data_IF_325934567340
#
_entry.id   IF_325934567340
#
_cell.length_a   1.000
_cell.length_b   1.000
_cell.length_c   1.000
_cell.angle_alpha   90.00
_cell.angle_beta   90.00
_cell.angle_gamma   90.00
#
_symmetry.space_group_name_H-M   'P 1'
#
loop_
_entity.id
_entity.type
_entity.pdbx_description
1 polymer ?
#
# COMPACT_ATOMS: atom_id res chain seq x y z
N UNK A 1 -6.32 17.63 -16.27
CA UNK A 1 -7.36 18.59 -15.66
C UNK A 1 -6.01 19.59 -14.72
N UNK A 2 -6.74 20.74 -13.98
CA UNK A 2 -5.78 21.75 -13.59
C UNK A 2 -6.00 22.27 -12.26
N UNK A 3 -4.58 22.23 -10.88
CA UNK A 3 -4.64 22.38 -10.04
C UNK A 3 -6.29 22.84 -9.30
N UNK A 4 -6.57 23.96 -9.80
CA UNK A 4 -7.71 24.75 -9.28
C UNK A 4 -9.43 23.93 -9.84
N UNK A 5 -9.27 23.07 -10.67
CA UNK A 5 -10.19 22.26 -11.34
C UNK A 5 -10.59 20.99 -10.40
N UNK A 6 -10.00 20.25 -9.92
CA UNK A 6 -9.38 19.53 -8.84
C UNK A 6 -9.67 19.77 -7.54
N UNK A 7 -9.15 21.14 -7.26
CA UNK A 7 -9.95 22.00 -5.88
C UNK A 7 -10.81 22.13 -5.94
N UNK A 8 -11.52 22.47 -7.01
CA UNK A 8 -13.25 22.69 -7.05
C UNK A 8 -13.71 21.37 -7.01
N UNK A 9 -13.40 20.32 -6.92
CA UNK A 9 -14.39 18.86 -7.36
C UNK A 9 -13.88 18.42 -5.59
N UNK A 10 -12.77 19.09 -4.91
CA UNK A 10 -12.84 18.27 -3.77
C UNK A 10 -13.46 18.82 -2.69
N UNK A 11 -13.91 20.50 -2.96
CA UNK A 11 -14.99 21.20 -2.45
C UNK A 11 -16.36 20.72 -2.49
N UNK A 12 -16.63 20.24 -3.97
CA UNK A 12 -17.76 20.03 -4.20
C UNK A 12 -18.16 18.46 -3.14
N UNK A 13 -17.35 17.99 -3.20
CA UNK A 13 -17.19 16.59 -2.58
C UNK A 13 -17.38 16.90 -0.81
N UNK A 14 -16.17 17.25 -0.54
CA UNK A 14 -16.43 17.40 0.95
C UNK A 14 -16.94 18.47 1.96
N UNK A 15 -17.05 19.92 0.93
CA UNK A 15 -17.46 21.04 1.42
C UNK A 15 -15.97 21.95 1.79
N UNK A 16 -16.23 23.41 1.28
CA UNK A 16 -15.22 24.16 1.27
C UNK A 16 -14.21 24.50 2.55
N UNK A 17 -15.52 24.58 3.42
CA UNK A 17 -14.69 24.75 5.14
C UNK A 17 -14.02 23.32 5.80
N UNK A 18 -14.64 22.03 5.44
CA UNK A 18 -13.93 20.79 5.87
C UNK A 18 -12.25 21.18 5.31
N UNK A 19 -11.88 21.23 3.46
CA UNK A 19 -11.08 21.65 2.95
C UNK A 19 -10.15 22.34 3.20
N UNK A 20 -10.61 23.86 3.78
CA UNK A 20 -9.76 24.66 4.09
C UNK A 20 -9.44 24.12 5.93
N UNK A 21 -10.15 23.51 6.82
CA UNK A 21 -9.53 23.18 7.91
C UNK A 21 -8.86 21.74 7.92
N UNK A 22 -9.00 21.10 6.62
CA UNK A 22 -7.58 19.96 6.63
C UNK A 22 -6.47 20.85 5.85
N UNK A 23 -6.22 21.86 5.17
CA UNK A 23 -5.17 22.37 4.41
C UNK A 23 -4.40 23.51 5.54
N UNK A 24 -5.28 23.41 6.97
CA UNK A 24 -4.96 25.05 7.98
C UNK A 24 -5.10 26.11 7.06
N UNK A 25 -5.60 25.75 6.11
CA UNK A 25 -5.73 27.86 5.53
C UNK A 25 -7.25 28.57 5.90
N UNK A 26 -7.39 29.77 5.56
CA UNK A 26 -8.55 30.34 6.07
C UNK A 26 -9.39 30.17 4.67
N UNK A 27 -10.76 30.33 5.07
CA UNK A 27 -11.66 29.97 4.06
C UNK A 27 -11.84 30.67 2.95
N UNK A 28 -11.37 32.12 3.00
CA UNK A 28 -11.06 32.84 2.13
C UNK A 28 -9.69 32.88 1.49
N UNK A 29 -8.59 31.83 2.15
CA UNK A 29 -7.61 31.61 1.29
C UNK A 29 -7.80 30.40 0.39
N UNK A 30 -8.56 29.79 0.87
CA UNK A 30 -9.40 28.47 -0.31
C UNK A 30 -9.96 29.16 -1.22
N UNK A 31 -10.96 30.08 -0.99
CA UNK A 31 -11.45 30.33 -2.18
C UNK A 31 -11.39 30.88 -3.73
N UNK A 32 -9.66 31.64 -3.20
CA UNK A 32 -8.52 31.95 -4.05
C UNK A 32 -7.72 30.55 -5.01
N UNK A 33 -8.04 29.23 -4.56
CA UNK A 33 -7.31 28.20 -5.11
C UNK A 33 -8.24 28.02 -6.00
N UNK A 34 -9.78 27.81 -5.75
CA UNK A 34 -11.04 27.22 -6.62
C UNK A 34 -11.39 28.24 -7.82
N UNK A 35 -10.70 29.87 -7.59
CA UNK A 35 -11.30 31.10 -8.85
C UNK A 35 -10.69 31.17 -9.37
N UNK A 36 -9.65 31.29 -9.10
CA UNK A 36 -7.96 32.19 -9.78
C UNK A 36 -7.05 31.30 -10.63
N UNK A 37 -7.18 30.41 -12.08
CA UNK A 37 -6.48 29.72 -12.84
C UNK A 37 -5.15 30.12 -12.45
N UNK A 38 -4.47 31.30 -12.37
CA UNK A 38 -3.35 32.31 -12.47
C UNK A 38 -2.80 33.02 -10.99
N UNK A 39 -3.31 32.47 -9.78
CA UNK A 39 -3.00 33.52 -8.73
C UNK A 39 -2.28 31.85 -7.89
N UNK A 40 -0.70 32.37 -7.61
CA UNK A 40 0.61 32.08 -7.32
C UNK A 40 1.00 30.83 -7.55
N UNK A 41 2.50 31.01 -7.88
CA UNK A 41 3.07 29.99 -8.32
C UNK A 41 3.25 28.77 -7.19
N UNK A 42 3.30 29.20 -6.27
CA UNK A 42 2.62 27.96 -4.70
C UNK A 42 1.75 27.45 -4.87
N UNK A 43 1.80 27.02 -6.10
CA UNK A 43 0.33 25.58 -6.63
C UNK A 43 -0.42 25.23 -4.86
N UNK A 44 -1.69 24.73 -4.97
CA UNK A 44 -2.33 24.59 -3.86
C UNK A 44 -1.67 23.07 -3.28
N UNK A 45 -0.27 22.71 -4.08
CA UNK A 45 0.56 21.67 -3.90
C UNK A 45 2.00 22.28 -2.81
N UNK A 46 1.61 22.99 -2.54
CA UNK A 46 3.40 23.65 -1.16
C UNK A 46 3.52 22.39 -0.72
N UNK A 47 4.62 23.09 0.02
CA UNK A 47 4.99 21.40 0.81
C UNK A 47 4.18 21.99 2.39
N UNK A 48 3.55 22.67 2.82
CA UNK A 48 2.78 22.62 3.42
C UNK A 48 0.77 21.31 3.31
N UNK A 49 1.13 21.81 2.12
CA UNK A 49 -0.70 21.14 1.38
C UNK A 49 0.13 19.50 1.09
N UNK A 50 1.62 19.18 0.55
CA UNK A 50 1.81 17.58 1.12
C UNK A 50 1.98 16.80 2.05
N UNK A 51 2.09 17.74 3.46
CA UNK A 51 1.88 17.14 4.39
C UNK A 51 0.70 16.74 4.85
N UNK A 52 -0.26 17.06 3.80
CA UNK A 52 -1.94 16.84 4.59
C UNK A 52 -2.83 16.52 2.88
N UNK A 53 -1.67 15.69 2.46
CA UNK A 53 -2.42 15.10 0.81
C UNK A 53 -3.41 13.83 1.58
N UNK A 54 -2.09 13.13 2.42
CA UNK A 54 -3.00 12.05 3.04
C UNK A 54 -4.24 12.07 3.62
N UNK A 55 -4.52 13.07 4.56
CA UNK A 55 -5.41 13.87 4.82
C UNK A 55 -6.79 13.99 4.69
N UNK A 56 -6.15 14.32 3.14
CA UNK A 56 -7.36 14.95 2.21
C UNK A 56 -8.21 13.79 1.75
N UNK A 57 -7.10 12.75 0.97
CA UNK A 57 -7.24 11.21 0.26
C UNK A 57 -8.44 10.89 1.00
N UNK A 58 -7.91 10.26 2.59
CA UNK A 58 -8.96 9.64 3.51
C UNK A 58 -9.93 10.35 3.66
N UNK A 59 -10.43 11.52 3.98
CA UNK A 59 -11.30 12.73 4.15
C UNK A 59 -12.58 11.82 2.52
N UNK A 60 -12.15 11.87 1.44
CA UNK A 60 -12.47 11.69 0.00
C UNK A 60 -13.18 10.26 -0.13
N UNK A 61 -12.16 9.34 0.57
CA UNK A 61 -12.09 7.78 0.58
C UNK A 61 -13.88 7.87 1.77
N UNK A 62 -13.59 8.28 2.93
CA UNK A 62 -14.96 8.59 4.10
C UNK A 62 -16.18 8.93 3.73
N UNK A 63 -16.25 9.68 2.74
CA UNK A 63 -17.21 10.48 2.15
C UNK A 63 -17.39 9.37 0.55
N UNK A 64 -16.92 8.57 0.58
CA UNK A 64 -17.47 7.92 -0.66
C UNK A 64 -17.06 8.20 -1.82
N UNK A 65 -16.41 9.03 -2.36
CA UNK A 65 -16.00 9.95 -3.57
C UNK A 65 -14.85 9.35 -3.71
N UNK A 66 -14.32 8.12 -4.23
CA UNK A 66 -13.45 6.76 -4.31
C UNK A 66 -12.88 7.84 -5.99
N UNK A 67 -13.80 8.80 -6.84
CA UNK A 67 -13.05 9.04 -7.99
C UNK A 67 -12.46 10.09 -7.80
N UNK A 68 -13.03 11.24 -7.06
CA UNK A 68 -11.78 12.43 -6.42
C UNK A 68 -10.62 12.16 -5.51
N UNK A 69 -11.20 11.13 -5.23
CA UNK A 69 -10.07 10.34 -3.85
C UNK A 69 -9.01 9.81 -5.10
N UNK A 70 -9.03 9.10 -6.31
CA UNK A 70 -8.20 8.68 -6.90
C UNK A 70 -7.18 9.61 -7.95
N UNK A 71 -8.34 10.84 -8.10
CA UNK A 71 -7.46 12.17 -9.16
C UNK A 71 -6.94 12.93 -8.35
N UNK A 72 -6.58 13.14 -7.13
CA UNK A 72 -6.08 13.75 -5.89
C UNK A 72 -5.11 12.88 -5.64
N UNK A 73 -5.06 11.10 -5.50
CA UNK A 73 -3.63 10.32 -5.53
C UNK A 73 -2.62 9.93 -6.74
N UNK A 74 -3.90 10.48 -8.02
CA UNK A 74 -3.10 10.09 -9.37
C UNK A 74 -2.47 11.89 -9.58
N UNK A 75 -2.46 12.67 -9.06
CA UNK A 75 -2.26 14.01 -9.56
C UNK A 75 -0.90 14.05 -8.92
N UNK A 76 -0.52 13.51 -7.40
CA UNK A 76 0.18 13.37 -6.30
C UNK A 76 1.42 12.24 -6.88
N UNK A 77 0.91 11.28 -7.54
CA UNK A 77 2.02 10.75 -7.74
C UNK A 77 2.59 11.21 -9.13
N UNK A 78 1.88 11.48 -9.86
CA UNK A 78 2.53 12.14 -10.88
C UNK A 78 3.91 13.34 -11.16
N UNK A 79 3.79 13.89 -9.91
CA UNK A 79 4.69 14.66 -9.45
C UNK A 79 5.90 14.24 -9.18
N UNK A 80 6.12 12.86 -8.50
CA UNK A 80 7.27 12.01 -8.59
C UNK A 80 7.15 11.38 -9.52
N UNK A 81 6.95 11.19 -10.67
CA UNK A 81 7.46 10.39 -12.32
C UNK A 81 6.40 9.63 -12.23
N UNK A 82 5.46 9.03 -10.29
CA UNK A 82 4.84 7.66 -10.46
C UNK A 82 3.60 7.65 -11.59
N UNK A 83 2.71 6.50 -11.41
CA UNK A 83 1.60 6.62 -11.83
C UNK A 83 0.98 5.45 -11.04
N UNK A 84 -0.55 5.65 -10.89
CA UNK A 84 -1.07 4.78 -10.09
C UNK A 84 -2.31 3.93 -11.21
N UNK A 85 -1.42 2.33 -11.01
CA UNK A 85 -2.33 1.83 -11.79
C UNK A 85 -3.33 0.92 -10.56
N UNK A 86 -4.32 0.22 -11.01
CA UNK A 86 -5.20 -0.16 -9.93
C UNK A 86 -5.02 -1.41 -10.09
N UNK A 87 -4.39 -2.26 -8.61
CA UNK A 87 -4.19 -3.11 -8.72
C UNK A 87 -4.96 -3.94 -9.23
N UNK A 88 -5.19 -5.29 -10.49
CA UNK A 88 -5.70 -6.24 -10.44
C UNK A 88 -6.39 -6.63 -9.22
N UNK A 89 -7.61 -7.19 -8.87
CA UNK A 89 -8.00 -8.01 -7.53
C UNK A 89 -7.01 -9.47 -7.77
N UNK A 90 -6.26 -9.28 -6.50
CA UNK A 90 -5.51 -10.63 -6.30
C UNK A 90 -6.39 -12.05 -6.69
N UNK A 91 -5.60 -12.59 -7.85
CA UNK A 91 -6.71 -14.09 -8.00
C UNK A 91 -5.71 -14.86 -7.48
N UNK A 92 -6.32 -15.20 -5.91
CA UNK A 92 -5.59 -16.23 -5.14
C UNK A 92 -5.73 -17.61 -6.64
N UNK A 93 -4.80 -18.38 -6.41
CA UNK A 93 -4.29 -20.00 -7.12
C UNK A 93 -5.08 -20.61 -6.52
N UNK A 94 -5.26 -20.76 -5.27
CA UNK A 94 -5.16 -21.52 -3.47
C UNK A 94 -6.50 -21.04 -3.26
N UNK A 95 -7.53 -22.12 -2.25
CA UNK A 95 -8.80 -21.90 -2.13
C UNK A 95 -8.90 -21.54 -0.50
N UNK A 96 -6.76 -21.41 -0.13
CA UNK A 96 -7.07 -21.25 1.58
C UNK A 96 -5.81 -19.89 1.38
N UNK A 97 -5.97 -18.69 2.21
CA UNK A 97 -4.46 -17.67 2.34
C UNK A 97 -3.59 -18.55 2.61
N UNK A 98 -3.48 -19.64 3.72
CA UNK A 98 -2.33 -20.27 4.14
C UNK A 98 -1.61 -21.04 3.09
N UNK A 99 -2.65 -21.53 1.58
CA UNK A 99 -2.21 -22.08 0.86
C UNK A 99 -1.39 -21.37 -0.27
N UNK A 100 -1.76 -19.56 -0.49
CA UNK A 100 -0.46 -18.89 -1.23
C UNK A 100 0.39 -18.87 0.09
N UNK A 101 0.37 -18.05 1.37
CA UNK A 101 1.53 -18.24 1.78
C UNK A 101 3.03 -19.55 2.10
N UNK A 102 2.36 -20.45 1.37
CA UNK A 102 2.96 -21.84 1.88
C UNK A 102 3.71 -22.28 0.44
N UNK A 103 3.68 -21.42 -0.18
CA UNK A 103 4.52 -21.56 -1.35
C UNK A 103 6.12 -20.65 -1.15
N UNK A 104 6.40 -20.18 0.08
CA UNK A 104 7.44 -19.73 0.09
C UNK A 104 8.18 -20.64 1.14
N UNK A 105 7.51 -21.66 1.56
CA UNK A 105 8.20 -22.71 2.91
C UNK A 105 7.65 -24.22 2.41
N UNK A 106 8.28 -24.75 1.20
CA UNK A 106 7.76 -25.80 0.58
C UNK A 106 8.19 -27.61 1.73
N UNK A 107 8.97 -27.28 2.15
CA UNK A 107 9.24 -28.11 3.05
C UNK A 107 8.48 -27.82 4.44
N UNK A 108 7.70 -26.99 5.06
CA UNK A 108 6.69 -26.89 5.65
C UNK A 108 5.62 -27.14 5.19
N UNK A 109 5.40 -26.81 4.45
CA UNK A 109 3.73 -27.49 3.10
C UNK A 109 3.83 -28.99 3.16
N UNK A 110 5.33 -29.27 2.98
CA UNK A 110 5.17 -31.04 2.93
C UNK A 110 4.95 -31.35 4.09
N UNK A 111 5.44 -31.30 5.03
CA UNK A 111 5.55 -31.82 6.39
C UNK A 111 3.60 -31.88 6.89
N UNK A 112 3.12 -30.18 6.83
CA UNK A 112 1.86 -30.10 7.40
C UNK A 112 0.77 -31.16 6.79
N UNK A 113 1.04 -31.55 4.62
CA UNK A 113 0.18 -31.93 4.00
C UNK A 113 0.46 -33.84 4.87
N UNK A 114 1.72 -34.02 5.28
CA UNK A 114 1.65 -35.48 5.43
C UNK A 114 1.17 -36.18 7.22
N UNK A 115 1.17 -34.36 7.57
CA UNK A 115 0.40 -34.63 9.14
C UNK A 115 -1.34 -35.03 8.91
N UNK A 116 -1.57 -33.83 7.91
CA UNK A 116 -2.80 -33.57 7.73
C UNK A 116 -3.46 -34.94 6.45
N UNK A 117 -3.13 -35.59 6.05
CA UNK A 117 -3.29 -36.79 5.22
C UNK A 117 -4.34 -37.44 6.05
N UNK A 118 -5.64 -38.26 5.47
CA UNK A 118 -6.11 -38.91 5.77
C UNK A 118 -5.76 -40.06 6.73
N UNK A 119 -4.75 -40.91 5.89
CA UNK A 119 -3.58 -41.79 6.69
C UNK A 119 -2.38 -41.34 6.80
N UNK A 120 -2.27 -40.85 7.90
CA UNK A 120 -0.62 -40.46 8.01
C UNK A 120 0.46 -41.64 8.49
N UNK A 121 1.38 -41.63 8.05
CA UNK A 121 2.53 -42.41 8.27
C UNK A 121 3.83 -41.83 8.87
N UNK A 122 3.98 -42.23 9.80
CA UNK A 122 5.23 -41.64 10.75
C UNK A 122 6.25 -42.05 9.81
N UNK A 123 6.95 -43.29 9.17
CA UNK A 123 8.51 -42.56 8.48
C UNK A 123 7.99 -41.68 7.56
N UNK A 124 6.82 -41.28 6.90
CA UNK A 124 6.91 -40.35 5.63
C UNK A 124 6.90 -38.74 6.29
N UNK A 125 6.11 -38.91 7.54
CA UNK A 125 5.86 -37.41 8.23
C UNK A 125 7.75 -37.36 8.90
N UNK A 126 8.24 -38.47 9.33
CA UNK A 126 9.65 -38.03 9.84
C UNK A 126 10.81 -37.18 8.62
N UNK A 127 10.45 -38.06 7.40
CA UNK A 127 11.41 -37.79 6.13
C UNK A 127 10.78 -35.90 6.06
N UNK A 128 9.31 -35.77 5.95
CA UNK A 128 9.51 -34.37 5.50
C UNK A 128 10.16 -33.45 7.14
N UNK A 129 9.99 -34.32 8.34
CA UNK A 129 10.48 -33.02 9.12
C UNK A 129 12.25 -33.08 8.86
N UNK A 130 12.46 -34.13 8.98
CA UNK A 130 14.06 -33.66 8.35
C UNK A 130 14.61 -33.26 7.40
N UNK A 131 13.75 -33.22 6.18
CA UNK A 131 14.23 -32.09 5.05
C UNK A 131 13.50 -30.04 5.79
N UNK A 132 12.53 -30.55 6.56
CA UNK A 132 12.27 -28.93 7.14
C UNK A 132 13.48 -28.53 7.73
N UNK A 133 14.04 -29.50 8.73
CA UNK A 133 14.80 -29.31 9.19
C UNK A 133 16.40 -28.71 8.67
N UNK A 134 16.68 -28.82 7.88
CA UNK A 134 17.64 -29.17 6.98
C UNK A 134 17.56 -27.76 6.07
N UNK A 135 16.54 -27.43 5.56
CA UNK A 135 16.40 -26.07 5.05
C UNK A 135 16.14 -25.08 5.95
N UNK A 136 15.62 -24.76 7.25
CA UNK A 136 16.16 -23.92 8.59
C UNK A 136 17.41 -23.75 8.57
N UNK A 137 18.61 -24.93 8.91
CA UNK A 137 19.75 -25.01 9.23
C UNK A 137 20.40 -24.22 8.27
N UNK A 138 20.15 -24.76 6.79
CA UNK A 138 21.15 -23.70 5.96
C UNK A 138 20.52 -22.13 6.04
N UNK A 139 19.33 -22.06 6.26
CA UNK A 139 18.84 -20.52 6.33
C UNK A 139 20.11 -19.86 7.18
N UNK A 140 19.60 -20.64 8.76
CA UNK A 140 20.54 -19.95 9.86
C UNK A 140 22.46 -20.02 9.33
N UNK A 141 22.55 -20.73 8.99
CA UNK A 141 24.05 -21.03 8.38
C UNK A 141 24.54 -19.64 7.08
N UNK A 142 23.57 -19.43 5.85
CA UNK A 142 23.44 -18.05 5.27
C UNK A 142 23.71 -16.59 6.46
N UNK A 143 22.84 -16.89 7.20
CA UNK A 143 22.56 -15.63 8.04
C UNK A 143 23.62 -15.70 8.69
N UNK A 144 24.50 -16.19 9.31
CA UNK A 144 25.61 -16.24 9.86
C UNK A 144 26.65 -15.87 8.99
N UNK A 145 26.98 -16.31 7.80
CA UNK A 145 27.51 -15.97 7.02
C UNK A 145 27.61 -14.82 6.38
N UNK A 146 26.68 -13.80 6.30
CA UNK A 146 26.70 -12.93 6.17
C UNK A 146 27.02 -11.81 7.41
N UNK A 147 26.41 -12.12 8.35
CA UNK A 147 27.39 -11.65 9.63
C UNK A 147 28.72 -11.74 9.71
N UNK A 148 29.63 -12.46 9.48
CA UNK A 148 31.00 -12.31 9.34
C UNK A 148 31.35 -11.72 8.06
N UNK A 149 31.28 -11.69 7.15
CA UNK A 149 31.31 -11.03 5.82
C UNK A 149 31.06 -9.33 6.00
N UNK A 150 30.27 -8.96 6.97
CA UNK A 150 29.79 -7.52 7.37
C UNK A 150 30.44 -6.83 8.30
N UNK A 151 31.57 -7.96 8.97
CA UNK A 151 32.04 -7.46 10.79
C UNK A 151 33.72 -7.30 9.54
N UNK A 152 33.97 -7.86 8.58
CA UNK A 152 35.36 -7.27 7.66
C UNK A 152 35.65 -6.13 6.97
#
# INVERSE_FOLDING_TARGET
>A
MKAHELMKLVSMSLGAKIVAAILGKSLAQFYRYTTAPNHNPDTPWSPGVFARVDDLVEALVNSGDLHTARLVAGRWVHQVGCRLVDMAPAHPNRPTVEGECVDDLPALAALHAAICSPKPSYPDVLEKYEALQMEINETLEKFREKMLAEQV
#
